data_IF_322142021764
#
_entry.id   IF_322142021764
#
_cell.length_a   1.000
_cell.length_b   1.000
_cell.length_c   1.000
_cell.angle_alpha   90.00
_cell.angle_beta   90.00
_cell.angle_gamma   90.00
#
_symmetry.space_group_name_H-M   'P 1'
#
loop_
_entity.id
_entity.type
_entity.pdbx_description
1 polymer ?
#
# COMPACT_ATOMS: atom_id res chain seq x y z
N UNK A 1 18.55 -6.35 8.32
CA UNK A 1 19.76 -5.95 8.74
C UNK A 1 20.03 -4.70 8.15
N UNK A 2 20.68 -3.97 9.07
CA UNK A 2 21.16 -2.69 7.97
C UNK A 2 23.19 -2.78 8.91
N UNK A 3 23.57 -2.47 7.44
CA UNK A 3 25.07 -2.18 7.56
C UNK A 3 25.51 -0.90 6.99
N UNK A 4 26.54 -0.55 7.41
CA UNK A 4 26.59 0.94 6.95
C UNK A 4 27.01 1.17 5.62
N UNK A 5 27.00 0.24 4.17
CA UNK A 5 26.77 0.65 3.26
C UNK A 5 25.88 0.03 2.55
N UNK A 6 24.89 -0.51 3.48
CA UNK A 6 23.65 -1.32 2.79
C UNK A 6 22.00 -1.98 3.65
N UNK A 7 20.99 -1.15 3.21
CA UNK A 7 19.85 -1.78 3.89
C UNK A 7 19.21 -2.84 3.28
N UNK A 8 19.00 -4.09 3.82
CA UNK A 8 18.58 -4.61 3.65
C UNK A 8 17.02 -5.50 4.37
N UNK A 9 15.88 -4.87 3.82
CA UNK A 9 14.71 -5.28 4.55
C UNK A 9 14.23 -6.79 4.64
N UNK A 10 14.42 -7.42 3.66
CA UNK A 10 14.06 -9.20 2.87
C UNK A 10 14.78 -9.77 4.13
N UNK A 11 14.42 -10.85 4.59
CA UNK A 11 15.03 -12.13 5.16
C UNK A 11 14.27 -13.20 5.01
N UNK A 12 14.84 -14.45 6.03
CA UNK A 12 13.85 -15.89 5.34
C UNK A 12 13.14 -15.42 6.91
N UNK A 13 12.79 -14.62 7.23
CA UNK A 13 11.78 -14.34 8.79
C UNK A 13 10.29 -13.62 7.88
N UNK A 14 11.22 -13.23 6.62
CA UNK A 14 9.82 -12.10 5.96
C UNK A 14 8.23 -13.13 5.42
N UNK A 15 7.34 -12.47 5.55
CA UNK A 15 6.00 -13.47 5.15
C UNK A 15 4.96 -12.95 5.40
N UNK A 16 3.84 -13.44 4.53
CA UNK A 16 2.55 -12.65 4.88
C UNK A 16 1.65 -14.14 5.62
N UNK A 17 1.15 -13.57 6.44
CA UNK A 17 0.59 -14.64 7.29
C UNK A 17 -1.37 -14.15 7.21
N UNK A 18 -2.17 -15.27 7.07
CA UNK A 18 -3.28 -15.40 7.31
C UNK A 18 -3.96 -15.71 8.79
N UNK A 19 -5.13 -15.09 9.23
CA UNK A 19 -5.47 -16.04 10.41
C UNK A 19 -7.14 -16.06 10.34
N UNK A 20 -7.61 -16.75 10.34
CA UNK A 20 -9.11 -17.31 10.08
C UNK A 20 -9.97 -17.65 11.30
N UNK A 21 -9.30 -17.27 12.38
CA UNK A 21 -9.58 -17.74 13.78
C UNK A 21 -9.49 -16.82 14.86
N UNK A 22 -9.59 -15.65 14.42
CA UNK A 22 -9.48 -14.29 15.26
C UNK A 22 -7.70 -14.38 15.81
N UNK A 23 -7.33 -14.65 14.59
CA UNK A 23 -5.40 -14.23 15.20
C UNK A 23 -5.00 -15.81 16.34
N UNK A 24 -5.96 -16.63 16.70
CA UNK A 24 -5.40 -17.91 17.34
C UNK A 24 -4.72 -18.81 16.82
N UNK A 25 -4.36 -18.79 15.07
CA UNK A 25 -3.55 -19.24 14.18
C UNK A 25 -3.36 -18.90 13.01
N UNK A 26 -1.89 -18.61 12.67
CA UNK A 26 -1.99 -18.16 11.61
C UNK A 26 -1.10 -19.19 10.47
N UNK A 27 -1.95 -19.16 9.23
CA UNK A 27 -1.34 -19.78 7.90
C UNK A 27 -0.26 -18.69 6.68
N UNK A 28 0.48 -19.33 6.99
CA UNK A 28 1.19 -18.77 6.13
C UNK A 28 1.24 -18.24 4.30
N UNK A 29 0.79 -17.18 3.71
CA UNK A 29 0.46 -16.62 2.67
C UNK A 29 2.11 -16.78 1.34
N UNK A 30 1.82 -18.31 0.72
CA UNK A 30 2.74 -17.82 -0.29
C UNK A 30 2.57 -18.16 -1.79
N UNK A 31 1.35 -18.28 -1.87
CA UNK A 31 0.75 -18.53 -3.18
C UNK A 31 0.51 -17.28 -3.97
N UNK A 32 1.26 -17.17 -5.09
CA UNK A 32 1.48 -15.95 -6.57
C UNK A 32 2.27 -14.63 -5.63
N UNK A 33 3.04 -15.16 -5.11
CA UNK A 33 3.87 -13.84 -3.97
C UNK A 33 5.23 -14.56 -4.33
N UNK A 34 6.11 -13.18 -4.74
CA UNK A 34 7.55 -13.65 -4.86
C UNK A 34 8.39 -14.50 -3.42
N UNK A 35 9.28 -15.38 -3.81
CA UNK A 35 10.01 -16.30 -2.38
C UNK A 35 10.53 -15.51 -1.69
N UNK A 36 11.16 -14.48 -2.01
CA UNK A 36 11.71 -13.43 -1.01
C UNK A 36 11.28 -12.11 -1.01
N UNK A 37 10.68 -11.54 0.07
CA UNK A 37 10.27 -10.24 0.98
C UNK A 37 11.08 -9.65 1.70
N UNK A 38 10.52 -8.17 1.06
CA UNK A 38 11.34 -7.20 2.30
C UNK A 38 10.14 -6.35 2.32
N UNK A 39 10.08 -4.97 2.50
CA UNK A 39 9.04 -4.19 2.83
C UNK A 39 7.84 -4.40 2.45
N UNK A 40 6.67 -4.85 3.12
CA UNK A 40 5.15 -5.04 2.98
C UNK A 40 4.35 -4.08 3.50
N UNK A 41 3.53 -3.74 2.59
CA UNK A 41 2.23 -3.15 3.18
C UNK A 41 0.92 -3.61 2.66
N UNK A 42 -0.28 -3.95 3.39
CA UNK A 42 -1.54 -4.78 3.15
C UNK A 42 -2.79 -3.94 3.40
N UNK A 43 -4.06 -3.62 2.40
CA UNK A 43 -5.10 -3.54 2.60
C UNK A 43 -6.41 -4.01 1.96
N UNK A 44 -7.27 -4.37 2.98
CA UNK A 44 -8.32 -5.26 2.22
C UNK A 44 -9.09 -3.95 2.01
N UNK A 45 -9.86 -3.92 0.89
CA UNK A 45 -11.12 -3.16 0.17
C UNK A 45 -12.26 -3.51 1.11
N UNK A 46 -12.74 -2.60 1.79
CA UNK A 46 -14.38 -2.76 2.88
C UNK A 46 -15.35 -2.70 1.30
N UNK A 47 -15.05 -2.50 0.39
CA UNK A 47 -16.03 -2.56 -0.66
C UNK A 47 -16.48 -3.95 -0.78
N UNK A 48 -15.48 -4.73 -1.04
CA UNK A 48 -15.20 -6.15 -1.35
C UNK A 48 -14.15 -6.73 -0.54
N UNK A 49 -14.43 -7.52 0.45
CA UNK A 49 -13.32 -8.38 1.45
C UNK A 49 -12.85 -9.36 0.56
N UNK A 50 -13.56 -9.70 -0.87
CA UNK A 50 -12.37 -10.60 -1.37
C UNK A 50 -10.86 -9.72 -2.17
N UNK A 51 -11.39 -8.89 -2.25
CA UNK A 51 -10.50 -7.88 -2.62
C UNK A 51 -9.14 -7.37 -1.80
N UNK A 52 -8.17 -7.85 -2.27
CA UNK A 52 -6.94 -7.39 -0.83
C UNK A 52 -5.56 -6.42 -1.76
N UNK A 53 -5.04 -5.74 -1.30
CA UNK A 53 -3.92 -5.08 -2.44
C UNK A 53 -2.45 -5.48 -1.25
N UNK A 54 -1.48 -5.58 -1.87
CA UNK A 54 -0.65 -5.77 -0.96
C UNK A 54 0.58 -5.03 -1.81
N UNK A 55 1.38 -4.24 -1.08
CA UNK A 55 2.97 -4.07 -1.94
C UNK A 55 3.57 -4.77 -1.12
N UNK A 56 4.78 -5.25 -2.28
CA UNK A 56 5.95 -6.36 -1.89
C UNK A 56 6.86 -5.52 -2.36
N UNK A 57 7.79 -5.35 -1.61
CA UNK A 57 9.23 -5.10 -1.67
C UNK A 57 10.05 -6.32 -1.91
N UNK A 58 11.27 -6.21 -3.21
CA UNK A 58 11.90 -7.54 -3.44
C UNK A 58 13.12 -6.95 -3.38
N UNK A 59 14.21 -7.39 -2.43
CA UNK A 59 15.93 -6.33 -2.76
C UNK A 59 16.70 -6.86 -3.58
N UNK A 60 16.54 -8.54 -3.86
CA UNK A 60 17.31 -9.56 -4.51
C UNK A 60 16.59 -8.96 -5.83
N UNK A 61 15.71 -9.20 -6.18
CA UNK A 61 14.57 -9.75 -7.40
C UNK A 61 13.81 -8.37 -7.65
N UNK A 62 14.34 -7.28 -7.95
CA UNK A 62 13.87 -5.89 -8.17
C UNK A 62 12.34 -6.16 -9.07
N UNK A 63 12.37 -6.92 -10.11
CA UNK A 63 11.42 -7.59 -11.20
C UNK A 63 10.28 -8.20 -10.27
N UNK A 64 10.27 -9.10 -9.25
CA UNK A 64 9.11 -9.52 -8.55
C UNK A 64 8.66 -9.00 -7.28
N UNK A 65 9.41 -7.43 -7.36
CA UNK A 65 8.59 -6.37 -6.11
C UNK A 65 6.95 -5.78 -7.22
N UNK A 66 6.60 -4.96 -6.56
CA UNK A 66 5.36 -4.21 -6.98
C UNK A 66 4.14 -3.99 -6.23
N UNK A 67 3.14 -4.11 -6.44
CA UNK A 67 1.55 -4.06 -6.41
C UNK A 67 0.95 -5.54 -6.94
N UNK A 68 0.52 -6.50 -5.40
CA UNK A 68 0.10 -7.45 -5.81
C UNK A 68 -1.49 -7.29 -5.78
N UNK A 69 -2.68 -8.10 -6.05
CA UNK A 69 -4.13 -8.00 -6.25
C UNK A 69 -4.28 -9.20 -5.92
N UNK A 70 -5.33 -9.96 -4.57
CA UNK A 70 -5.89 -10.91 -4.39
C UNK A 70 -7.38 -10.55 -4.86
N UNK A 71 -7.90 -11.22 -5.05
CA UNK A 71 -9.39 -11.63 -5.01
C UNK A 71 -10.18 -12.55 -4.74
N UNK A 72 -9.71 -13.62 -3.76
CA UNK A 72 -10.09 -14.71 -2.90
C UNK A 72 -9.60 -14.25 -1.33
N UNK A 73 -9.85 -13.46 -0.68
CA UNK A 73 -9.40 -12.86 0.18
C UNK A 73 -7.76 -13.46 0.97
N UNK A 74 -7.22 -13.04 0.21
CA UNK A 74 -5.60 -13.71 0.04
C UNK A 74 -5.52 -15.22 0.46
N UNK A 75 -5.92 -16.01 -0.72
CA UNK A 75 -5.43 -16.88 -0.46
C UNK A 75 -4.53 -17.30 -2.23
N UNK A 76 -4.39 -16.30 -3.02
CA UNK A 76 -3.92 -16.24 -4.11
C UNK A 76 -3.61 -14.71 -4.24
N UNK A 77 -2.56 -14.82 -5.27
CA UNK A 77 -1.88 -13.24 -5.06
C UNK A 77 -1.39 -13.19 -6.52
N UNK A 78 -1.77 -12.26 -7.55
CA UNK A 78 -1.30 -11.81 -9.00
C UNK A 78 -0.48 -10.53 -8.77
N UNK A 79 0.71 -10.23 -9.37
CA UNK A 79 1.53 -9.10 -9.70
C UNK A 79 0.85 -8.26 -10.36
N UNK A 80 -0.06 -7.13 -10.45
CA UNK A 80 -0.42 -5.80 -11.35
C UNK A 80 0.53 -5.22 -11.68
N UNK A 81 1.19 -4.41 -10.87
CA UNK A 81 1.82 -3.66 -11.17
C UNK A 81 3.48 -3.30 -10.90
N UNK A 82 4.54 -3.47 -11.80
CA UNK A 82 6.31 -3.32 -11.37
C UNK A 82 6.46 -1.86 -10.90
N UNK A 83 5.46 -0.95 -11.52
CA UNK A 83 6.40 0.84 -11.52
C UNK A 83 7.69 0.92 -10.08
N UNK A 84 8.23 0.80 -9.88
CA UNK A 84 9.86 1.76 -9.26
C UNK A 84 8.72 2.41 -7.98
N UNK A 85 8.11 3.76 -8.48
CA UNK A 85 7.51 4.35 -7.77
C UNK A 85 6.76 3.57 -6.28
N UNK A 86 5.89 2.64 -7.12
CA UNK A 86 5.38 2.07 -6.03
C UNK A 86 6.15 1.48 -4.22
N UNK A 87 7.31 1.48 -4.64
CA UNK A 87 8.45 0.85 -3.71
C UNK A 87 9.71 1.45 -3.47
N UNK A 88 10.07 2.68 -4.09
CA UNK A 88 11.16 3.09 -4.50
C UNK A 88 11.44 3.52 -3.03
N UNK A 89 10.84 3.55 -1.69
CA UNK A 89 11.11 4.08 -0.09
C UNK A 89 10.91 3.05 0.36
N UNK A 90 10.97 1.56 0.11
CA UNK A 90 10.83 0.66 0.77
C UNK A 90 11.64 0.46 2.17
N UNK A 91 12.91 0.65 2.10
CA UNK A 91 13.62 1.06 3.06
C UNK A 91 13.40 1.98 4.13
N UNK A 92 12.76 2.44 4.03
CA UNK A 92 11.86 3.44 4.90
C UNK A 92 10.52 3.42 5.14
N UNK A 93 9.31 3.55 4.03
CA UNK A 93 7.93 2.92 3.95
C UNK A 93 7.69 3.16 3.30
N UNK A 94 6.51 2.15 2.94
CA UNK A 94 5.54 2.18 1.73
C UNK A 94 4.31 1.24 2.34
N UNK A 95 3.28 2.11 1.63
CA UNK A 95 1.66 1.95 1.63
C UNK A 95 0.88 1.89 0.97
N UNK A 96 0.02 0.94 1.48
CA UNK A 96 -1.22 0.96 0.61
C UNK A 96 -2.67 0.99 1.14
N UNK A 97 -3.44 1.63 0.71
CA UNK A 97 -4.93 2.08 1.53
C UNK A 97 -5.93 1.77 -0.04
N UNK A 98 -6.81 0.77 0.42
CA UNK A 98 -8.13 0.35 -0.83
C UNK A 98 -9.13 1.37 -0.25
N UNK A 99 -9.83 1.77 -1.26
CA UNK A 99 -10.64 2.62 -0.52
C UNK A 99 -12.42 2.16 -0.39
N UNK A 100 -12.55 2.37 0.53
CA UNK A 100 -13.83 1.96 1.19
C UNK A 100 -14.96 1.65 0.30
N UNK A 101 -15.42 2.24 -0.42
CA UNK A 101 -16.46 2.80 -1.20
C UNK A 101 -15.97 2.31 -2.64
N UNK A 102 -15.09 1.81 -3.15
CA UNK A 102 -14.37 1.55 -4.69
C UNK A 102 -13.59 0.24 -4.26
N UNK A 103 -13.73 -1.01 -4.48
CA UNK A 103 -13.07 -1.84 -4.80
C UNK A 103 -11.65 -1.94 -5.78
N UNK A 104 -11.84 -0.91 -6.73
CA UNK A 104 -10.79 -0.86 -7.78
C UNK A 104 -9.98 0.44 -7.61
N UNK A 105 -10.41 1.51 -6.02
CA UNK A 105 -9.38 2.61 -6.31
C UNK A 105 -8.75 2.06 -5.29
N UNK A 106 -7.24 2.64 -5.74
CA UNK A 106 -5.87 2.25 -4.83
C UNK A 106 -5.09 3.44 -4.71
N UNK A 107 -4.78 3.46 -3.45
CA UNK A 107 -3.69 4.78 -3.07
C UNK A 107 -2.38 3.97 -2.43
N UNK A 108 -1.34 4.58 -2.89
CA UNK A 108 0.05 3.83 -2.59
C UNK A 108 0.61 5.62 -2.06
N UNK A 109 1.33 5.52 -0.76
CA UNK A 109 2.71 6.37 -0.51
C UNK A 109 3.81 5.50 -0.03
N UNK A 110 4.19 6.48 -0.92
CA UNK A 110 5.64 6.13 -1.05
C UNK A 110 6.27 8.17 -1.35
N UNK A 111 7.78 7.84 -1.88
CA UNK A 111 8.00 9.33 -2.26
C UNK A 111 7.03 10.30 -2.86
N UNK A 112 6.28 9.27 -3.72
CA UNK A 112 5.01 10.18 -4.36
C UNK A 112 3.90 9.55 -3.53
N UNK A 113 2.85 10.28 -3.99
CA UNK A 113 1.37 10.06 -2.99
C UNK A 113 0.47 9.44 -4.83
N UNK A 114 0.79 8.38 -4.81
CA UNK A 114 0.18 7.45 -6.27
C UNK A 114 -1.59 7.15 -6.03
N UNK A 115 -2.04 7.11 -6.87
CA UNK A 115 -3.53 6.58 -7.08
C UNK A 115 -4.01 6.19 -8.28
N UNK A 116 -5.26 5.21 -7.95
CA UNK A 116 -5.19 3.82 -9.10
C UNK A 116 -6.72 3.83 -8.72
N UNK A 117 -7.15 3.87 -10.49
CA UNK A 117 -8.98 3.75 -10.48
C UNK A 117 -8.97 2.46 -11.11
N UNK A 118 -8.42 1.71 -11.40
CA UNK A 118 -8.52 0.48 -12.65
C UNK A 118 -7.52 -1.16 -11.52
N UNK A 119 -8.06 -1.08 -10.74
CA UNK A 119 -7.41 -1.80 -9.60
C UNK A 119 -5.94 -2.19 -9.47
N UNK A 120 -5.62 -1.09 -9.66
CA UNK A 120 -3.76 -1.05 -9.43
C UNK A 120 -3.31 -0.83 -10.81
N UNK A 121 -3.94 -1.22 -12.16
CA UNK A 121 -3.17 -1.48 -13.03
C UNK A 121 -1.97 -0.35 -13.74
N UNK A 122 -2.77 0.82 -13.83
CA UNK A 122 -2.23 2.30 -14.04
C UNK A 122 -2.01 3.04 -12.62
N UNK A 123 -1.21 3.98 -12.28
CA UNK A 123 -1.16 4.86 -11.25
C UNK A 123 -0.86 6.49 -12.19
N UNK A 124 -1.59 7.49 -11.43
CA UNK A 124 -1.21 8.57 -11.63
C UNK A 124 -0.81 8.93 -10.26
N UNK A 125 0.28 10.18 -10.13
CA UNK A 125 0.49 11.14 -9.05
C UNK A 125 -0.68 12.06 -8.60
N UNK A 126 -0.32 11.95 -6.96
CA UNK A 126 -1.45 12.80 -6.46
C UNK A 126 -0.56 13.81 -5.64
N UNK A 127 -0.48 15.35 -6.07
CA UNK A 127 0.09 16.06 -4.90
C UNK A 127 -0.62 16.40 -3.87
N UNK A 128 -0.27 16.37 -2.60
CA UNK A 128 -1.11 16.33 -1.37
C UNK A 128 -0.47 18.21 -1.08
N UNK A 129 -0.55 18.56 0.06
CA UNK A 129 0.02 19.79 0.94
C UNK A 129 1.42 19.79 1.18
N UNK A 130 1.97 18.50 1.38
CA UNK A 130 3.57 18.59 1.65
C UNK A 130 3.52 17.16 0.97
N UNK A 131 5.38 16.88 0.59
CA UNK A 131 6.06 15.50 0.72
C UNK A 131 6.11 14.60 1.77
N UNK A 132 6.19 13.57 1.57
CA UNK A 132 6.80 12.37 2.68
C UNK A 132 4.98 11.91 3.10
N UNK A 133 4.50 11.29 2.38
CA UNK A 133 3.42 11.20 2.99
C UNK A 133 3.11 9.32 3.75
N UNK A 134 2.72 9.76 4.91
CA UNK A 134 3.11 8.68 5.91
C UNK A 134 1.25 7.68 6.49
N UNK A 135 0.02 8.34 6.17
CA UNK A 135 -1.05 7.90 6.50
C UNK A 135 -2.13 8.64 5.83
N UNK A 136 -3.44 7.90 5.39
CA UNK A 136 -4.33 8.23 4.92
C UNK A 136 -5.68 7.77 5.14
N UNK A 137 -6.28 8.00 6.03
CA UNK A 137 -7.69 8.07 6.28
C UNK A 137 -9.01 8.13 5.54
N UNK A 138 -9.75 7.43 5.29
CA UNK A 138 -10.83 7.70 4.49
C UNK A 138 -12.31 7.49 5.58
N UNK A 139 -13.00 9.26 5.19
CA UNK A 139 -14.64 8.88 5.60
C UNK A 139 -15.51 7.21 5.19
N UNK A 140 -15.43 6.28 6.11
CA UNK A 140 -16.25 5.17 5.47
C UNK A 140 -17.59 5.51 4.60
N UNK A 141 -18.25 6.05 5.00
CA UNK A 141 -19.65 6.80 4.45
C UNK A 141 -19.23 7.23 3.11
N UNK A 142 -18.24 8.30 3.09
CA UNK A 142 -17.67 9.06 1.70
C UNK A 142 -16.31 9.49 1.78
N UNK A 143 -15.82 8.06 1.22
CA UNK A 143 -14.43 8.18 0.55
C UNK A 143 -13.50 9.16 -0.03
N UNK A 144 -14.84 10.44 -0.51
CA UNK A 144 -14.02 11.92 -1.13
C UNK A 144 -13.52 12.60 0.13
N UNK A 145 -14.17 12.18 1.05
CA UNK A 145 -13.71 13.02 2.78
C UNK A 145 -12.17 12.27 3.70
N UNK A 146 -11.79 12.89 3.27
CA UNK A 146 -10.27 12.20 3.59
C UNK A 146 -9.09 12.89 4.16
N UNK A 147 -8.43 12.37 5.44
CA UNK A 147 -7.18 13.04 6.08
C UNK A 147 -5.87 12.12 5.65
N UNK A 148 -4.96 13.17 5.13
CA UNK A 148 -3.97 12.96 5.10
C UNK A 148 -2.76 12.99 5.91
N UNK A 149 -1.69 12.87 6.79
CA UNK A 149 -0.88 13.04 7.41
C UNK A 149 0.70 13.36 6.37
N UNK A 150 1.43 14.01 6.47
CA UNK A 150 2.74 13.97 5.84
C UNK A 150 3.48 14.39 6.86
N UNK A 151 4.76 14.98 6.68
CA UNK A 151 6.04 15.16 7.31
C UNK A 151 5.60 16.79 7.66
N UNK A 152 4.77 17.89 6.94
CA UNK A 152 4.23 19.05 7.52
C UNK A 152 3.06 19.21 8.37
N UNK A 153 2.31 17.64 8.50
CA UNK A 153 1.46 17.92 9.46
C UNK A 153 0.21 17.57 8.69
N UNK A 154 -0.92 17.43 8.97
CA UNK A 154 -2.18 16.99 8.42
C UNK A 154 -3.12 17.85 7.58
N UNK A 155 -3.35 17.11 6.82
CA UNK A 155 -4.25 17.85 5.63
C UNK A 155 -5.82 17.06 5.34
N UNK A 156 -6.88 17.81 4.52
CA UNK A 156 -8.06 17.50 4.63
C UNK A 156 -8.43 17.50 3.04
N UNK A 157 -9.14 16.98 2.37
CA UNK A 157 -9.60 16.70 1.33
C UNK A 157 -10.95 16.20 1.64
N UNK A 158 -12.07 17.08 0.47
CA UNK A 158 -13.82 16.73 0.27
C UNK A 158 -14.10 16.41 -0.48
N UNK A 159 -13.01 16.41 -1.82
CA UNK A 159 -13.44 16.11 -3.13
C UNK A 159 -12.33 14.78 -4.30
N UNK A 160 -12.26 13.92 -3.17
CA UNK A 160 -11.05 12.85 -3.29
C UNK A 160 -9.82 13.20 -3.79
N UNK A 161 -9.02 13.82 -2.88
CA UNK A 161 -7.92 13.72 -3.21
C UNK A 161 -7.29 15.10 -4.29
N UNK A 162 -8.19 15.70 -4.91
CA UNK A 162 -8.18 16.86 -6.06
C UNK A 162 -7.53 17.89 -5.24
N UNK A 163 -8.22 18.73 -4.14
CA UNK A 163 -7.63 19.82 -3.37
C UNK A 163 -7.66 18.78 -2.01
N UNK A 164 -6.96 20.16 -1.52
CA UNK A 164 -6.27 19.56 0.30
C UNK A 164 -5.95 20.94 0.90
N UNK A 165 -6.44 20.90 2.25
CA UNK A 165 -6.13 22.23 2.91
C UNK A 165 -5.31 22.60 3.26
N UNK A 166 -4.53 23.73 3.42
CA UNK A 166 -3.52 24.10 4.13
C UNK A 166 -3.29 23.67 5.25
N UNK A 167 -1.48 23.75 5.36
CA UNK A 167 -1.33 23.69 6.46
C UNK A 167 -0.89 24.53 7.67
N UNK A 168 -0.56 25.54 6.74
CA UNK A 168 -0.58 27.03 7.68
C UNK A 168 -1.91 27.32 8.01
N UNK A 169 -1.34 27.50 9.54
CA UNK A 169 -3.04 27.77 10.59
C UNK A 169 -2.03 29.37 11.45
#
# INVERSE_FOLDING_TARGET
QRKPWQVISGGPGSGMYKSTDAGKTWKKIENGLPKEKGKMAVSVSRANSNKVYALVESDTYKDLGGLFVSNDAGESWELVNKDNRLTQRAWYYIEVFADPNDENTVWVQSAPMLMSYDGGKSFEAVDGAHGDYHDLWFNPKNSKNMILADDGGGSISFDGGKTWSTQDN
#
